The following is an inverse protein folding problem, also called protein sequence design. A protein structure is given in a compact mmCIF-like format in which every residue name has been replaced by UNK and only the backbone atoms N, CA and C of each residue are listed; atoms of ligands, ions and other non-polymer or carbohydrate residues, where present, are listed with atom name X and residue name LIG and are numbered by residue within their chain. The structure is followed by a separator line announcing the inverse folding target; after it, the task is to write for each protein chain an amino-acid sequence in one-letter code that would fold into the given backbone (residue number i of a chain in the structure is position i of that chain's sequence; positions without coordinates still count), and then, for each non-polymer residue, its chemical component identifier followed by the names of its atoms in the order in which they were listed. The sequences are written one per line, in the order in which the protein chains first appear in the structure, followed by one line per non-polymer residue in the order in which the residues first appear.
data_IF_735816491361
#
_entry.id   IF_735816491361
#
_cell.length_a   1.000
_cell.length_b   1.000
_cell.length_c   1.000
_cell.angle_alpha   90.00
_cell.angle_beta   90.00
_cell.angle_gamma   90.00
#
_symmetry.space_group_name_H-M   'P 1'
#
loop_
_entity.id
_entity.type
_entity.pdbx_description
1 polymer ?
#
# COMPACT_ATOMS: atom_id res chain seq x y z
N UNK A 1 18.71 21.43 25.89
CA UNK A 1 18.35 20.83 24.81
C UNK A 1 18.89 19.07 25.13
N UNK A 2 18.63 18.31 25.44
CA UNK A 2 18.92 17.04 25.78
C UNK A 2 19.77 16.29 24.90
N UNK A 3 20.95 16.21 24.61
CA UNK A 3 22.21 15.05 23.18
C UNK A 3 21.47 13.83 23.68
N UNK A 4 20.66 13.61 23.67
CA UNK A 4 19.65 11.95 24.24
C UNK A 4 19.03 12.21 22.85
N UNK A 5 18.10 13.32 22.31
CA UNK A 5 17.39 13.36 21.53
C UNK A 5 18.01 13.35 20.13
N UNK A 6 19.20 14.09 19.77
CA UNK A 6 20.49 14.06 18.91
C UNK A 6 20.77 12.41 18.51
N UNK A 7 21.07 11.77 19.76
CA UNK A 7 21.75 9.96 19.41
C UNK A 7 20.37 9.46 19.47
N UNK A 8 19.46 9.46 19.16
CA UNK A 8 18.43 9.48 19.02
C UNK A 8 18.00 9.38 17.90
N UNK A 9 17.59 10.82 17.27
CA UNK A 9 17.44 10.73 15.49
C UNK A 9 18.99 10.70 15.03
N UNK A 10 20.13 10.24 15.39
CA UNK A 10 20.91 10.00 14.62
C UNK A 10 21.73 8.39 14.65
N UNK A 11 20.46 7.78 14.93
CA UNK A 11 20.41 6.38 15.08
C UNK A 11 19.29 5.59 14.23
N UNK A 12 18.29 6.18 13.57
CA UNK A 12 17.09 6.06 13.01
C UNK A 12 17.11 4.75 12.05
N UNK A 13 17.55 3.97 12.75
CA UNK A 13 18.16 2.62 11.93
C UNK A 13 16.25 1.99 11.78
N UNK A 14 16.33 1.80 13.37
CA UNK A 14 15.53 0.32 13.65
C UNK A 14 14.86 0.56 14.51
N UNK A 15 15.17 0.74 16.18
CA UNK A 15 14.74 1.53 16.95
C UNK A 15 13.52 2.05 17.58
N UNK A 16 13.88 3.30 16.65
CA UNK A 16 12.52 4.26 16.45
C UNK A 16 11.33 3.55 16.26
N UNK A 17 11.84 3.01 15.01
CA UNK A 17 10.84 1.96 14.07
C UNK A 17 10.29 1.00 14.64
N UNK A 18 10.77 0.09 15.24
CA UNK A 18 10.09 -0.85 16.67
C UNK A 18 9.42 0.13 17.81
N UNK A 19 9.90 0.98 18.38
CA UNK A 19 9.42 1.43 19.17
C UNK A 19 7.80 2.11 18.18
N UNK A 20 7.61 2.82 17.16
CA UNK A 20 6.38 3.53 16.85
C UNK A 20 5.36 2.15 16.03
N UNK A 21 6.15 1.30 15.75
CA UNK A 21 5.28 -0.21 15.06
C UNK A 21 4.67 -0.75 16.64
N UNK A 22 5.09 -0.41 17.92
CA UNK A 22 4.97 -1.08 19.12
C UNK A 22 3.74 -0.15 19.93
N UNK A 23 3.92 0.91 19.47
CA UNK A 23 3.01 2.16 19.90
C UNK A 23 1.49 1.62 18.77
N UNK A 24 1.88 1.56 17.48
CA UNK A 24 0.47 1.13 16.88
C UNK A 24 -0.22 0.11 17.23
N UNK A 25 1.11 -0.89 17.21
CA UNK A 25 0.35 -2.03 17.42
C UNK A 25 -0.33 -2.52 19.49
N UNK A 26 -0.41 -1.41 20.10
CA UNK A 26 -0.88 -1.45 21.40
C UNK A 26 -2.46 -0.59 21.18
N UNK A 27 -2.05 0.46 19.93
CA UNK A 27 -3.62 1.39 19.92
C UNK A 27 -4.17 0.53 19.06
N UNK A 28 -3.86 -0.09 18.02
CA UNK A 28 -4.55 -1.23 16.85
C UNK A 28 -4.86 -2.76 17.18
N UNK A 29 -3.68 -2.90 18.04
CA UNK A 29 -3.82 -4.32 17.71
C UNK A 29 -3.07 -5.51 16.84
N UNK A 30 -2.56 -6.36 17.43
CA UNK A 30 -1.64 -6.91 16.53
C UNK A 30 -2.30 -7.59 15.45
N UNK A 31 -3.52 -8.18 15.27
CA UNK A 31 -4.40 -8.65 14.63
C UNK A 31 -5.21 -7.53 13.50
N UNK A 32 -4.92 -6.40 13.67
CA UNK A 32 -5.49 -5.41 13.15
C UNK A 32 -4.53 -4.82 12.01
N UNK A 33 -3.36 -4.56 11.88
CA UNK A 33 -2.64 -4.17 11.21
C UNK A 33 -2.56 -5.15 9.55
N UNK A 34 -2.43 -6.70 9.91
CA UNK A 34 -2.70 -7.55 9.33
C UNK A 34 -3.73 -8.02 8.51
N UNK A 35 -4.79 -7.42 9.18
CA UNK A 35 -6.01 -7.86 8.79
C UNK A 35 -6.62 -6.84 8.08
N UNK A 36 -6.20 -5.50 8.31
CA UNK A 36 -6.41 -4.20 7.14
C UNK A 36 -5.45 -4.40 6.14
N UNK A 37 -4.12 -4.99 5.89
CA UNK A 37 -3.45 -4.96 4.94
C UNK A 37 -3.93 -6.35 4.14
N UNK A 38 -4.74 -7.22 4.13
CA UNK A 38 -5.44 -8.35 3.40
C UNK A 38 -6.46 -7.63 2.85
N UNK A 39 -7.22 -6.60 3.30
CA UNK A 39 -8.54 -6.40 2.88
C UNK A 39 -7.78 -4.94 1.87
N UNK A 40 -7.28 -4.24 2.29
CA UNK A 40 -6.58 -3.41 1.08
C UNK A 40 -5.56 -4.46 0.10
N UNK A 41 -5.25 -5.27 0.28
CA UNK A 41 -4.52 -6.05 -0.70
C UNK A 41 -5.18 -6.59 -1.78
N UNK A 42 -6.79 -7.21 -1.46
CA UNK A 42 -7.43 -8.05 -1.91
C UNK A 42 -8.49 -6.82 -2.67
N UNK A 43 -8.75 -5.31 -2.29
CA UNK A 43 -9.18 -4.34 -2.82
C UNK A 43 -8.39 -3.78 -4.25
N UNK A 44 -6.85 -3.70 -3.79
CA UNK A 44 -6.44 -3.01 -5.09
C UNK A 44 -5.79 -4.29 -6.19
N UNK A 45 -6.00 -5.72 -5.78
CA UNK A 45 -6.33 -7.04 -6.49
C UNK A 45 -7.19 -6.15 -7.40
N UNK A 46 -8.42 -6.36 -6.87
CA UNK A 46 -9.75 -6.21 -7.56
C UNK A 46 -10.16 -5.22 -8.49
N UNK A 47 -9.09 -4.11 -7.67
CA UNK A 47 -9.07 -3.11 -8.63
C UNK A 47 -9.05 -2.87 -10.00
N UNK A 48 -7.14 -3.22 -9.72
CA UNK A 48 -6.23 -3.73 -10.87
C UNK A 48 -7.25 -4.70 -11.79
N UNK A 49 -7.74 -5.50 -11.95
CA UNK A 49 -8.48 -6.48 -12.43
C UNK A 49 -9.34 -5.71 -13.53
N UNK A 50 -10.15 -5.28 -12.40
CA UNK A 50 -11.12 -4.66 -13.15
C UNK A 50 -11.13 -3.69 -14.08
N UNK A 51 -10.11 -2.75 -13.63
CA UNK A 51 -9.46 -1.79 -14.25
C UNK A 51 -8.70 -2.61 -16.16
N UNK A 52 -7.91 -3.38 -16.12
CA UNK A 52 -7.10 -4.20 -16.93
C UNK A 52 -8.54 -4.71 -17.48
N UNK A 53 -9.57 -5.03 -17.30
CA UNK A 53 -10.54 -5.60 -18.14
C UNK A 53 -11.26 -4.51 -18.57
N UNK A 54 -11.27 -3.03 -18.20
CA UNK A 54 -11.97 -1.92 -19.06
C UNK A 54 -10.92 -1.54 -19.99
N UNK A 55 -9.73 -1.61 -19.76
CA UNK A 55 -8.52 -1.01 -20.80
C UNK A 55 -8.33 -2.21 -21.94
N UNK A 56 -8.30 -3.43 -21.94
CA UNK A 56 -8.51 -4.72 -22.86
C UNK A 56 -9.39 -4.24 -23.35
N UNK A 57 -10.58 -4.36 -22.87
CA UNK A 57 -12.06 -3.81 -23.76
C UNK A 57 -12.56 -2.89 -24.94
N UNK A 58 -11.26 -1.47 -24.26
CA UNK A 58 -11.25 -0.29 -25.15
C UNK A 58 -10.18 -0.54 -26.07
N UNK A 59 -9.20 -1.00 -26.30
CA UNK A 59 -8.17 -1.23 -26.75
C UNK A 59 -8.79 -2.10 -28.01
N UNK A 60 -9.49 -3.21 -27.55
CA UNK A 60 -10.33 -4.36 -28.64
C UNK A 60 -11.04 -3.59 -29.31
N UNK A 61 -12.17 -2.27 -28.81
CA UNK A 61 -12.90 -2.25 -29.58
C UNK A 61 -12.39 -0.88 -30.20
N UNK A 62 -10.90 -0.17 -29.89
CA UNK A 62 -10.40 0.99 -30.90
C UNK A 62 -9.65 0.10 -32.30
N UNK A 63 -9.28 -1.27 -31.96
CA UNK A 63 -8.58 -2.27 -33.39
C UNK A 63 -9.36 -2.28 -34.40
N UNK A 64 -10.99 -2.44 -34.22
CA UNK A 64 -12.26 -2.76 -35.25
C UNK A 64 -12.60 -1.77 -35.91
N UNK A 65 -12.16 -0.74 -35.74
CA UNK A 65 -12.81 0.85 -36.78
C UNK A 65 -11.07 0.77 -37.66
N UNK A 66 -10.74 0.35 -37.96
CA UNK A 66 -9.00 0.93 -38.88
C UNK A 66 -9.10 -0.72 -39.49
N UNK A 67 -10.17 -1.59 -39.53
CA UNK A 67 -10.29 -2.56 -40.84
C UNK A 67 -11.28 -2.46 -41.87
N UNK A 68 -12.08 -1.54 -41.82
CA UNK A 68 -13.20 -1.16 -42.37
C UNK A 68 -13.41 0.23 -43.13
N UNK A 69 -12.63 0.31 -43.76
CA UNK A 69 -12.31 1.65 -44.61
C UNK A 69 -11.36 1.03 -45.96
#
# INVERSE_FOLDING_TARGET
MEPAAVLAFMGLGGQEMLLIGLALLLLFGAKKIPELMRGLGQGIKEFKNATKDVKDSIEKSMDVEDTQK
#
